data_IF_123775478060
#
_entry.id   IF_123775478060
#
_cell.length_a   1.000
_cell.length_b   1.000
_cell.length_c   1.000
_cell.angle_alpha   90.00
_cell.angle_beta   90.00
_cell.angle_gamma   90.00
#
_symmetry.space_group_name_H-M   'P 1'
#
loop_
_entity.id
_entity.type
_entity.pdbx_description
1 polymer ?
#
# COMPACT_ATOMS: atom_id res chain seq x y z
N UNK A 1 -17.56 31.41 -9.36
CA UNK A 1 -18.14 30.18 -9.90
C UNK A 1 -17.65 29.29 -9.49
N UNK A 2 -18.16 28.68 -8.32
CA UNK A 2 -18.00 27.99 -6.53
C UNK A 2 -18.45 26.36 -7.44
N UNK A 3 -17.64 25.71 -7.82
CA UNK A 3 -17.93 24.46 -8.64
C UNK A 3 -18.22 23.65 -7.32
N UNK A 4 -19.69 22.66 -7.20
CA UNK A 4 -19.88 22.34 -6.27
C UNK A 4 -19.53 20.92 -6.71
N UNK A 5 -18.51 20.62 -5.34
CA UNK A 5 -17.54 19.29 -4.94
C UNK A 5 -18.75 18.19 -5.19
N UNK A 6 -19.14 17.55 -6.00
CA UNK A 6 -20.29 16.47 -5.75
C UNK A 6 -19.56 15.51 -4.72
N UNK A 7 -19.71 15.58 -3.81
CA UNK A 7 -20.14 14.58 -2.73
C UNK A 7 -19.88 13.50 -3.51
N UNK A 8 -19.21 12.16 -2.80
CA UNK A 8 -19.05 10.83 -3.51
C UNK A 8 -20.59 10.08 -3.44
N UNK A 9 -21.02 9.72 -4.59
CA UNK A 9 -22.04 8.80 -4.02
C UNK A 9 -22.07 7.57 -3.12
N UNK A 10 -22.68 6.97 -2.80
CA UNK A 10 -22.68 5.68 -2.02
C UNK A 10 -22.16 4.92 -2.80
N UNK A 11 -22.19 4.89 -3.98
CA UNK A 11 -21.34 2.97 -4.99
C UNK A 11 -19.84 3.83 -5.07
N UNK A 12 -19.45 5.06 -5.30
CA UNK A 12 -18.55 5.40 -5.14
C UNK A 12 -17.51 5.02 -3.88
N UNK A 13 -18.47 5.23 -2.54
CA UNK A 13 -17.72 4.85 -0.89
C UNK A 13 -17.77 3.39 -1.08
N UNK A 14 -18.50 2.68 -1.24
CA UNK A 14 -18.17 1.48 -1.78
C UNK A 14 -17.33 0.40 -2.42
N UNK A 15 -16.95 0.86 -3.77
CA UNK A 15 -16.14 1.03 -5.04
C UNK A 15 -14.53 1.16 -3.83
N UNK A 16 -14.52 2.45 -3.30
CA UNK A 16 -13.23 2.85 -2.81
C UNK A 16 -13.25 2.16 -1.81
N UNK A 17 -13.81 1.64 -0.88
CA UNK A 17 -13.47 0.83 0.59
C UNK A 17 -12.85 -0.61 -0.02
N UNK A 18 -14.23 -1.27 -1.30
CA UNK A 18 -13.21 -2.68 -1.61
C UNK A 18 -11.67 -2.58 -2.25
N UNK A 19 -11.48 -1.29 -2.89
CA UNK A 19 -10.43 -0.92 -3.20
C UNK A 19 -9.12 -1.08 -2.46
N UNK A 20 -9.41 -0.28 -1.66
CA UNK A 20 -8.73 0.08 -0.44
C UNK A 20 -8.36 -1.30 0.57
N UNK A 21 -9.27 -1.70 0.57
CA UNK A 21 -9.42 -3.25 1.09
C UNK A 21 -8.68 -4.34 0.43
N UNK A 22 -8.45 -4.24 -0.94
CA UNK A 22 -7.43 -4.77 -1.89
C UNK A 22 -5.80 -4.33 -1.76
N UNK A 23 -5.84 -3.05 -1.25
CA UNK A 23 -4.60 -2.17 -1.58
C UNK A 23 -3.76 -3.28 -0.06
N UNK A 24 -5.19 -2.72 1.50
CA UNK A 24 -4.74 -3.32 2.17
C UNK A 24 -4.33 -4.84 2.52
N UNK A 25 -5.06 -5.59 1.88
CA UNK A 25 -4.50 -7.08 1.78
C UNK A 25 -3.06 -6.96 1.11
N UNK A 26 -2.53 -6.21 0.26
CA UNK A 26 -1.06 -6.22 -0.83
C UNK A 26 -0.07 -6.21 0.81
N UNK A 27 -0.61 -4.71 1.52
CA UNK A 27 0.57 -4.75 2.10
C UNK A 27 0.63 -5.85 3.59
N UNK A 28 -0.12 -6.64 4.07
CA UNK A 28 -0.61 -7.39 4.64
C UNK A 28 0.35 -8.85 4.33
N UNK A 29 0.34 -9.08 3.10
CA UNK A 29 0.62 -10.76 2.58
C UNK A 29 2.16 -9.94 1.96
N UNK A 30 2.53 -8.94 2.01
CA UNK A 30 4.34 -8.69 1.69
C UNK A 30 5.14 -9.86 2.53
N UNK A 31 5.79 -10.31 1.37
CA UNK A 31 7.03 -10.84 1.86
C UNK A 31 7.92 -10.71 3.42
N UNK A 32 7.59 -11.28 4.29
CA UNK A 32 8.67 -11.28 5.48
C UNK A 32 10.11 -11.94 5.51
N UNK A 33 10.28 -12.72 4.72
CA UNK A 33 11.23 -13.61 4.95
C UNK A 33 10.72 -15.22 5.62
N UNK A 34 12.06 -15.77 5.75
CA UNK A 34 11.76 -17.18 6.20
C UNK A 34 12.20 -17.02 7.79
N UNK A 35 11.69 -17.29 8.13
CA UNK A 35 11.86 -17.65 9.96
C UNK A 35 13.13 -18.93 9.99
N UNK A 36 14.01 -18.09 10.81
CA UNK A 36 15.52 -19.04 10.80
C UNK A 36 15.67 -19.39 12.53
N UNK A 37 16.97 -20.30 13.27
CA UNK A 37 16.53 -20.61 14.27
C UNK A 37 17.07 -19.29 15.27
N UNK A 38 17.84 -17.95 14.83
CA UNK A 38 17.80 -17.50 15.98
C UNK A 38 16.21 -16.29 16.03
N UNK A 39 15.49 -17.03 16.01
CA UNK A 39 13.92 -16.49 15.77
C UNK A 39 13.66 -15.26 15.39
N UNK A 40 14.93 -14.70 14.42
CA UNK A 40 14.48 -13.86 13.26
C UNK A 40 14.49 -14.58 11.76
N UNK A 41 13.87 -13.16 10.74
CA UNK A 41 13.27 -13.67 9.25
C UNK A 41 14.87 -13.46 8.34
N UNK A 42 15.09 -14.27 7.27
CA UNK A 42 16.00 -14.54 7.07
C UNK A 42 15.23 -13.86 5.59
N UNK A 43 15.86 -12.86 5.04
CA UNK A 43 15.06 -11.99 3.78
C UNK A 43 16.39 -12.51 2.63
N UNK A 44 15.91 -13.30 1.86
CA UNK A 44 16.57 -13.43 0.20
C UNK A 44 16.26 -12.27 -0.57
N UNK A 45 17.43 -12.94 -1.63
CA UNK A 45 16.94 -11.78 -3.05
C UNK A 45 15.93 -11.75 -3.56
N UNK A 46 14.79 -12.81 -3.56
CA UNK A 46 13.52 -13.23 -4.04
C UNK A 46 12.42 -12.08 -2.82
N UNK A 47 12.62 -12.60 -1.78
CA UNK A 47 11.88 -11.86 -0.97
C UNK A 47 11.82 -10.30 -1.05
N UNK A 48 12.91 -9.68 -0.68
CA UNK A 48 13.13 -8.19 -1.18
C UNK A 48 12.97 -7.48 -2.80
N UNK A 49 13.26 -8.45 -3.97
CA UNK A 49 12.59 -8.08 -4.65
C UNK A 49 10.98 -7.98 -5.21
N UNK A 50 10.63 -9.18 -4.41
CA UNK A 50 9.27 -9.38 -4.28
C UNK A 50 8.19 -8.15 -3.30
N UNK A 51 8.94 -7.95 -2.35
CA UNK A 51 8.76 -6.99 -1.82
C UNK A 51 8.95 -5.78 -2.15
N UNK A 52 9.24 -5.18 -3.08
CA UNK A 52 9.94 -3.64 -3.65
C UNK A 52 8.56 -3.86 -4.57
N UNK A 53 8.45 -5.13 -5.71
CA UNK A 53 7.18 -4.97 -6.33
C UNK A 53 5.69 -4.94 -5.89
N UNK A 54 5.91 -5.62 -5.00
CA UNK A 54 4.14 -5.99 -4.21
C UNK A 54 3.96 -4.29 -3.80
N UNK A 55 5.06 -3.55 -2.68
CA UNK A 55 4.77 -2.15 -2.46
C UNK A 55 4.59 -1.07 -3.35
N UNK A 56 5.48 -1.58 -4.48
CA UNK A 56 5.14 -0.41 -5.62
C UNK A 56 3.85 -0.68 -6.13
N UNK A 57 3.40 -1.67 -6.53
CA UNK A 57 2.03 -1.66 -7.05
C UNK A 57 1.02 -1.78 -5.74
N UNK A 58 0.88 -1.42 -4.68
CA UNK A 58 0.24 -1.57 -4.00
C UNK A 58 0.47 0.25 -3.73
N UNK A 59 1.30 0.71 -3.84
CA UNK A 59 1.26 2.42 -3.89
C UNK A 59 0.62 2.68 -5.05
N UNK A 60 0.85 2.09 -6.57
CA UNK A 60 0.28 2.81 -7.85
C UNK A 60 -1.12 2.71 -7.47
N UNK A 61 -1.75 1.21 -6.87
CA UNK A 61 -3.48 1.37 -6.23
C UNK A 61 -3.96 2.25 -5.75
N UNK A 62 -2.95 2.31 -4.52
CA UNK A 62 -3.82 3.60 -3.92
C UNK A 62 -3.94 5.12 -4.55
N UNK A 63 -2.35 5.55 -5.35
CA UNK A 63 -2.85 6.87 -6.15
C UNK A 63 -3.42 6.68 -7.16
N UNK A 64 -4.20 4.95 -7.84
CA UNK A 64 -5.39 5.42 -8.60
C UNK A 64 -6.61 5.12 -8.30
N UNK A 65 -7.10 4.84 -6.44
CA UNK A 65 -8.23 4.76 -6.15
C UNK A 65 -8.28 6.73 -5.26
N UNK A 66 -6.63 7.38 -5.11
CA UNK A 66 -6.93 8.85 -5.21
C UNK A 66 -7.56 9.56 -6.29
N UNK A 67 -7.62 9.07 -7.31
CA UNK A 67 -7.77 9.75 -8.82
C UNK A 67 -9.27 9.69 -9.00
N UNK A 68 -9.53 8.59 -8.60
CA UNK A 68 -11.14 8.02 -9.07
C UNK A 68 -11.76 8.14 -7.65
N UNK A 69 -11.50 8.10 -6.56
CA UNK A 69 -12.44 8.44 -5.44
C UNK A 69 -12.02 8.89 -4.39
N UNK A 70 -10.99 9.94 -4.59
CA UNK A 70 -10.03 11.28 -3.62
C UNK A 70 -11.37 11.84 -2.52
N UNK A 71 -12.13 12.02 -3.26
CA UNK A 71 -13.51 12.87 -2.56
C UNK A 71 -14.33 12.02 -1.56
N UNK A 72 -14.56 10.53 -1.56
CA UNK A 72 -14.81 9.58 -0.78
C UNK A 72 -14.24 9.95 0.58
N UNK A 73 -15.19 9.63 1.92
CA UNK A 73 -14.92 9.21 3.07
C UNK A 73 -14.28 8.52 3.52
N UNK A 74 -14.43 6.87 2.72
CA UNK A 74 -13.65 6.27 2.49
C UNK A 74 -11.77 6.80 2.14
N UNK A 75 -11.86 7.41 1.37
CA UNK A 75 -10.40 7.55 1.35
C UNK A 75 -9.60 8.86 2.20
N UNK A 76 -10.36 9.74 2.27
CA UNK A 76 -10.38 10.76 3.53
C UNK A 76 -9.90 10.63 5.09
N UNK A 77 -10.68 8.91 5.28
CA UNK A 77 -10.43 8.39 6.69
C UNK A 77 -9.21 8.53 6.86
N UNK A 78 -8.52 8.57 8.36
CA UNK A 78 -7.23 8.10 9.10
C UNK A 78 -6.86 7.10 8.73
N UNK A 79 -7.97 6.24 8.11
CA UNK A 79 -7.63 4.64 8.17
C UNK A 79 -6.33 4.22 6.80
N UNK A 80 -7.05 4.88 5.60
CA UNK A 80 -6.53 5.15 4.20
C UNK A 80 -5.27 5.51 4.83
N UNK A 81 -4.97 6.98 5.32
CA UNK A 81 -4.01 7.66 5.52
C UNK A 81 -2.87 7.12 6.24
N UNK A 82 -3.17 6.19 7.25
CA UNK A 82 -1.75 5.16 7.92
C UNK A 82 -1.74 4.17 6.98
N UNK A 83 -2.79 3.47 6.03
CA UNK A 83 -1.92 3.27 5.07
C UNK A 83 -1.52 3.52 4.09
N UNK A 84 -1.25 4.00 3.41
CA UNK A 84 -0.76 5.36 2.48
C UNK A 84 0.85 5.36 3.13
N UNK A 85 1.08 5.74 4.61
CA UNK A 85 1.97 5.80 5.30
C UNK A 85 3.06 4.66 5.56
N UNK A 86 2.35 3.69 5.25
CA UNK A 86 2.37 1.92 5.81
C UNK A 86 3.59 1.22 4.56
N UNK A 87 2.72 1.46 3.42
CA UNK A 87 2.97 1.30 2.09
C UNK A 87 4.14 2.08 1.55
N UNK A 88 4.65 3.51 1.70
CA UNK A 88 5.31 4.21 1.41
C UNK A 88 6.96 4.00 2.26
N UNK A 89 6.50 3.63 3.66
CA UNK A 89 7.53 3.60 4.50
C UNK A 89 8.15 2.19 4.30
N UNK A 90 7.20 1.16 4.18
CA UNK A 90 7.96 -0.15 3.82
C UNK A 90 8.16 -0.17 2.35
N UNK A 91 7.66 0.03 1.40
CA UNK A 91 8.67 0.74 -0.11
C UNK A 91 10.01 0.93 0.10
N UNK A 92 10.04 1.97 0.90
CA UNK A 92 11.30 3.20 1.11
C UNK A 92 12.05 1.65 1.93
N UNK A 93 11.78 1.07 2.71
CA UNK A 93 12.80 0.25 3.82
C UNK A 93 13.16 -1.22 2.73
N UNK A 94 12.18 -1.54 1.93
CA UNK A 94 12.27 -2.59 1.14
C UNK A 94 13.41 -2.37 -0.35
N UNK A 95 13.01 -0.91 -0.74
CA UNK A 95 14.38 -0.42 -1.59
C UNK A 95 15.67 -0.39 -0.68
N UNK A 96 16.00 0.56 0.13
CA UNK A 96 17.33 0.54 1.33
C UNK A 96 17.61 -0.83 1.51
N UNK A 97 16.73 -2.17 1.83
CA UNK A 97 17.49 -3.24 1.96
C UNK A 97 18.47 -3.94 1.04
N UNK A 98 17.19 -3.81 -0.07
CA UNK A 98 17.64 -4.00 -1.65
C UNK A 98 18.78 -3.68 -2.25
N UNK A 99 19.29 -2.16 -1.50
CA UNK A 99 20.65 -1.93 -2.10
C UNK A 99 21.84 -2.22 -0.70
N UNK A 100 21.26 -1.83 0.07
CA UNK A 100 22.61 -2.46 1.31
C UNK A 100 22.66 -4.02 1.31
N UNK A 101 22.16 -4.65 0.48
CA UNK A 101 22.24 -6.33 0.49
C UNK A 101 23.02 -6.49 -1.43
N UNK A 102 22.49 -5.40 -1.88
CA UNK A 102 23.64 -6.00 -3.67
C UNK A 102 22.34 -6.86 -4.24
N UNK A 103 20.97 -6.66 -4.23
CA UNK A 103 20.69 -7.37 -4.73
C UNK A 103 19.55 -6.98 -6.46
#
# INVERSE_FOLDING_TARGET
>A
MCGSVLAASTEDEAAALASLTEVQKMYENRPQGTPNDAGTRTLSKKDINDCVTQMTEAKNKLEAVKQQYGTTQAYQSMQTRMLTGQIRGRLATCKQTKDTLGY
#
